data_IF_135707415200
#
_entry.id   IF_135707415200
#
_cell.length_a   1.000
_cell.length_b   1.000
_cell.length_c   1.000
_cell.angle_alpha   90.00
_cell.angle_beta   90.00
_cell.angle_gamma   90.00
#
_symmetry.space_group_name_H-M   'P 1'
#
loop_
_entity.id
_entity.type
_entity.pdbx_description
1 polymer ?
#
# COMPACT_ATOMS: atom_id res chain seq x y z
N UNK A 1 15.80 -12.58 -0.76
CA UNK A 1 15.80 -11.18 -1.10
C UNK A 1 14.62 -10.09 -0.23
N UNK A 2 15.23 -8.92 0.45
CA UNK A 2 13.99 -8.34 0.85
C UNK A 2 13.72 -7.44 0.49
N UNK A 3 12.42 -6.78 0.49
CA UNK A 3 11.54 -5.79 -0.23
C UNK A 3 11.19 -5.18 0.95
N UNK A 4 11.57 -3.65 0.15
CA UNK A 4 10.83 -2.21 0.64
C UNK A 4 9.61 -2.45 -0.02
N UNK A 5 8.52 -1.78 0.76
CA UNK A 5 7.34 -1.03 -0.47
C UNK A 5 7.41 0.10 0.31
N UNK A 6 7.09 1.14 -0.44
CA UNK A 6 7.10 2.56 -0.02
C UNK A 6 5.49 3.03 0.06
N UNK A 7 5.06 3.43 1.00
CA UNK A 7 3.50 3.24 1.16
C UNK A 7 3.11 4.77 1.94
N UNK A 8 4.36 5.53 2.39
CA UNK A 8 3.84 6.45 2.58
C UNK A 8 3.27 7.87 2.48
N UNK A 9 3.04 7.75 1.33
CA UNK A 9 2.79 9.00 0.15
C UNK A 9 1.28 9.40 0.60
N UNK A 10 0.88 10.30 0.97
CA UNK A 10 -0.38 10.85 1.43
C UNK A 10 -1.70 10.93 0.52
N UNK A 11 -1.14 10.33 -0.98
CA UNK A 11 -2.33 10.24 -1.88
C UNK A 11 -3.22 11.35 -2.39
N UNK A 12 -2.88 12.39 -2.31
CA UNK A 12 -3.73 13.90 -2.57
C UNK A 12 -4.41 13.51 -3.56
N UNK A 13 -4.00 13.01 -5.15
CA UNK A 13 -4.81 12.90 -6.03
C UNK A 13 -5.77 11.82 -6.20
N UNK A 14 -6.09 11.25 -5.08
CA UNK A 14 -7.37 10.25 -4.41
C UNK A 14 -8.15 10.93 -3.50
N UNK A 15 -8.25 12.43 -3.21
CA UNK A 15 -8.84 12.32 -2.44
C UNK A 15 -10.49 12.82 -2.99
N UNK A 16 -11.64 12.45 -2.18
CA UNK A 16 -11.46 12.43 -1.01
C UNK A 16 -11.10 10.51 -0.47
N UNK A 17 -11.04 9.76 -1.11
CA UNK A 17 -10.84 8.51 -0.76
C UNK A 17 -9.62 8.04 -0.11
N UNK A 18 -8.72 9.15 -0.08
CA UNK A 18 -7.40 9.19 0.80
C UNK A 18 -7.12 9.88 2.31
N UNK A 19 -8.22 10.77 2.30
CA UNK A 19 -8.56 10.94 3.34
C UNK A 19 -8.51 10.40 4.73
N UNK A 20 -9.06 9.36 4.68
CA UNK A 20 -9.11 8.82 6.02
C UNK A 20 -8.64 7.05 5.83
N UNK A 21 -8.74 6.86 4.34
CA UNK A 21 -8.23 5.51 3.88
C UNK A 21 -6.66 5.57 3.44
N UNK A 22 -5.53 4.48 4.12
CA UNK A 22 -4.14 5.16 2.64
C UNK A 22 -4.72 4.62 0.99
N UNK A 23 -3.88 5.18 0.61
CA UNK A 23 -3.78 4.79 -0.97
C UNK A 23 -3.93 3.22 -0.99
N UNK A 24 -2.69 2.31 -0.52
CA UNK A 24 -2.78 0.78 -0.87
C UNK A 24 -4.32 0.16 0.16
N UNK A 25 -4.73 1.09 0.75
CA UNK A 25 -5.92 -0.18 1.62
C UNK A 25 -7.08 0.23 0.51
N UNK A 26 -6.74 1.29 -0.41
CA UNK A 26 -8.11 1.34 -1.29
C UNK A 26 -8.82 -0.16 -2.46
N UNK A 27 -9.44 -0.65 -2.23
CA UNK A 27 -9.90 -1.63 -2.51
C UNK A 27 -10.63 -1.42 -4.17
N UNK A 28 -10.11 -2.33 -5.22
CA UNK A 28 -10.25 -2.39 -6.66
C UNK A 28 -10.59 -3.77 -7.15
N UNK A 29 -11.55 -3.82 -7.47
CA UNK A 29 -11.99 -5.06 -7.86
C UNK A 29 -12.13 -5.84 -6.81
N UNK A 30 -12.78 -5.71 -5.56
CA UNK A 30 -12.88 -6.64 -4.08
C UNK A 30 -11.40 -6.47 -3.61
N UNK A 31 -10.27 -6.12 -4.15
CA UNK A 31 -9.11 -6.51 -3.15
C UNK A 31 -8.15 -5.13 -3.25
N UNK A 32 -7.04 -4.74 -1.56
CA UNK A 32 -6.66 -3.68 -1.80
C UNK A 32 -5.17 -3.39 -3.03
N UNK A 33 -5.00 -2.04 -3.14
CA UNK A 33 -4.15 -1.89 -4.39
C UNK A 33 -2.78 -2.50 -4.06
N UNK A 34 -2.79 -2.53 -2.91
CA UNK A 34 -1.51 -3.34 -2.40
C UNK A 34 -1.50 -4.66 -2.52
N UNK A 35 -2.16 -5.28 -3.00
CA UNK A 35 -2.44 -6.78 -3.46
C UNK A 35 -1.53 -6.92 -4.67
N UNK A 36 -1.77 -5.90 -5.57
CA UNK A 36 -1.37 -6.39 -6.88
C UNK A 36 0.11 -6.09 -6.97
N UNK A 37 0.89 -5.27 -6.03
CA UNK A 37 2.00 -5.22 -6.26
C UNK A 37 2.45 -6.07 -5.61
N UNK A 38 2.27 -7.20 -4.60
CA UNK A 38 2.36 -8.14 -3.74
C UNK A 38 2.46 -9.33 -5.05
N UNK A 39 1.33 -9.12 -5.47
CA UNK A 39 1.05 -10.61 -6.51
C UNK A 39 2.72 -10.62 -7.13
N UNK A 40 3.65 -9.67 -8.09
CA UNK A 40 4.43 -9.27 -8.89
C UNK A 40 5.64 -10.25 -7.72
N UNK A 41 5.49 -10.34 -6.26
CA UNK A 41 6.18 -10.32 -5.63
C UNK A 41 6.59 -12.51 -5.50
N UNK A 42 5.41 -12.66 -6.17
CA UNK A 42 5.48 -14.35 -6.33
C UNK A 42 6.19 -14.88 -6.80
N UNK A 43 6.96 -14.02 -8.31
CA UNK A 43 7.64 -15.24 -8.78
C UNK A 43 9.37 -14.65 -7.94
N UNK A 44 9.22 -14.09 -7.19
CA UNK A 44 10.98 -14.60 -6.63
C UNK A 44 10.89 -14.68 -4.96
N UNK A 45 11.95 -15.30 -4.94
CA UNK A 45 12.24 -15.82 -3.35
C UNK A 45 12.54 -14.65 -2.47
N UNK A 46 11.25 -13.76 -1.75
CA UNK A 46 11.21 -12.95 -0.67
C UNK A 46 10.98 -13.28 0.18
N UNK A 47 12.26 -12.85 1.34
CA UNK A 47 11.98 -13.15 2.69
C UNK A 47 11.23 -13.03 3.61
N UNK A 48 11.56 -11.35 3.24
CA UNK A 48 11.15 -10.43 3.90
C UNK A 48 10.49 -8.98 3.43
N UNK A 49 9.38 -8.72 3.82
CA UNK A 49 8.61 -7.61 3.19
C UNK A 49 8.42 -6.98 4.49
N UNK A 50 8.92 -5.48 4.04
CA UNK A 50 8.81 -4.21 5.34
C UNK A 50 8.24 -2.78 4.18
N UNK A 51 6.63 -2.09 5.06
CA UNK A 51 6.42 -1.31 4.40
C UNK A 51 6.47 0.00 5.63
N UNK A 52 6.71 1.41 4.52
CA UNK A 52 6.82 2.49 5.70
C UNK A 52 5.25 2.93 5.63
N UNK A 53 4.75 3.01 7.10
CA UNK A 53 3.40 3.24 6.70
C UNK A 53 3.80 5.04 7.15
N UNK A 54 2.55 5.64 6.47
CA UNK A 54 2.12 7.18 7.53
C UNK A 54 1.26 6.97 8.44
N UNK A 55 0.92 7.90 10.12
CA UNK A 55 0.18 6.93 10.47
C UNK A 55 -1.51 8.56 10.02
N UNK A 56 -2.41 7.82 9.89
CA UNK A 56 -3.14 8.44 9.27
C UNK A 56 -4.82 9.29 10.78
N UNK A 57 -3.93 9.55 11.57
CA UNK A 57 -4.63 9.80 12.37
C UNK A 57 -4.72 11.44 11.98
N UNK A 58 -6.16 11.39 11.95
CA UNK A 58 -7.48 12.59 11.58
C UNK A 58 -6.83 13.36 12.43
N UNK A 59 -6.63 14.69 12.92
CA UNK A 59 -7.13 15.17 13.80
C UNK A 59 -8.38 15.85 14.53
#
# INVERSE_FOLDING_TARGET
MNVMMLTAGEGTRLRPHTTYVPKPAISFLNVPLYAYSLYFLNEIAVKKVVSNQKSNRAA
#
